data_IF_159866005046
#
_entry.id   IF_159866005046
#
_cell.length_a   1.000
_cell.length_b   1.000
_cell.length_c   1.000
_cell.angle_alpha   90.00
_cell.angle_beta   90.00
_cell.angle_gamma   90.00
#
_symmetry.space_group_name_H-M   'P 1'
#
loop_
_entity.id
_entity.type
_entity.pdbx_description
1 polymer ?
#
# COMPACT_ATOMS: atom_id res chain seq x y z
N UNK A 1 -24.70 23.99 3.78
CA UNK A 1 -25.94 22.68 3.23
C UNK A 1 -24.88 21.82 2.35
N UNK A 2 -24.82 20.92 2.44
CA UNK A 2 -24.57 19.41 2.06
C UNK A 2 -24.53 19.36 0.44
N UNK A 3 -24.95 20.29 -0.15
CA UNK A 3 -25.31 20.16 -1.72
C UNK A 3 -23.64 20.46 -1.94
N UNK A 4 -23.04 19.66 -3.31
CA UNK A 4 -21.89 19.91 -3.79
C UNK A 4 -22.44 20.80 -4.57
N UNK A 5 -21.62 21.91 -4.94
CA UNK A 5 -21.90 23.18 -5.41
C UNK A 5 -20.56 23.31 -6.66
N UNK A 6 -19.29 22.75 -6.37
CA UNK A 6 -18.08 22.74 -7.26
C UNK A 6 -17.19 21.11 -6.88
N UNK A 7 -16.86 20.98 -8.42
CA UNK A 7 -15.70 20.08 -8.17
C UNK A 7 -14.64 20.28 -9.63
N UNK A 8 -13.66 20.09 -9.36
CA UNK A 8 -12.65 21.15 -9.45
C UNK A 8 -11.26 20.17 -10.07
N UNK A 9 -10.53 19.66 -10.67
CA UNK A 9 -9.64 19.16 -11.34
C UNK A 9 -8.33 19.73 -11.57
N UNK A 10 -7.23 19.51 -11.28
CA UNK A 10 -5.69 20.14 -12.18
C UNK A 10 -5.17 18.73 -11.86
N UNK A 11 -3.84 19.65 -13.18
CA UNK A 11 -2.61 18.70 -12.95
C UNK A 11 -1.71 19.16 -12.27
N UNK A 12 -1.27 17.97 -11.25
CA UNK A 12 0.21 18.58 -10.42
C UNK A 12 1.19 17.47 -10.74
N UNK A 13 2.05 17.10 -9.73
CA UNK A 13 3.11 16.29 -10.16
C UNK A 13 3.08 15.48 -8.42
N UNK A 14 3.62 13.93 -8.93
CA UNK A 14 3.89 13.23 -7.55
C UNK A 14 5.13 12.92 -7.20
N UNK A 15 5.68 12.49 -5.99
CA UNK A 15 7.11 12.12 -5.90
C UNK A 15 7.88 11.76 -6.39
N UNK A 16 7.89 12.02 -8.04
CA UNK A 16 8.47 10.86 -8.53
C UNK A 16 8.73 11.95 -9.91
N UNK A 17 8.62 13.03 -10.04
CA UNK A 17 7.98 14.44 -10.70
C UNK A 17 7.34 14.11 -11.74
N UNK A 18 5.89 12.76 -11.97
CA UNK A 18 5.58 12.93 -12.82
C UNK A 18 4.11 13.04 -12.94
N UNK A 19 3.37 13.29 -13.93
CA UNK A 19 1.85 14.44 -13.94
C UNK A 19 0.76 13.20 -12.99
N UNK A 20 0.53 13.90 -12.29
CA UNK A 20 -1.17 13.08 -11.22
C UNK A 20 -2.43 14.23 -11.36
N UNK A 21 -3.37 13.98 -10.91
CA UNK A 21 -4.62 14.02 -10.96
C UNK A 21 -4.92 14.98 -9.08
N UNK A 22 -5.17 16.01 -9.04
CA UNK A 22 -5.68 16.70 -8.00
C UNK A 22 -7.27 17.14 -8.28
N UNK A 23 -8.33 17.03 -7.00
CA UNK A 23 -9.67 17.31 -7.37
C UNK A 23 -9.55 18.00 -5.85
N UNK A 24 -10.70 18.70 -6.32
CA UNK A 24 -11.01 19.75 -5.55
C UNK A 24 -12.97 19.68 -5.28
N UNK A 25 -13.49 19.43 -3.97
CA UNK A 25 -14.53 19.54 -3.96
C UNK A 25 -15.52 20.87 -2.99
N UNK A 26 -16.21 21.49 -3.72
CA UNK A 26 -17.01 22.06 -2.31
C UNK A 26 -18.39 22.32 -2.16
N UNK A 27 -18.78 22.18 -1.03
CA UNK A 27 -20.32 22.11 -0.68
C UNK A 27 -20.91 23.79 -0.66
N UNK A 28 -22.52 23.91 -0.74
CA UNK A 28 -22.82 24.99 -0.58
C UNK A 28 -22.77 25.99 1.35
N UNK A 29 -22.45 25.15 1.79
CA UNK A 29 -21.99 25.64 3.17
C UNK A 29 -20.68 26.15 3.24
N UNK A 30 -19.75 26.05 2.28
CA UNK A 30 -18.30 26.09 2.22
C UNK A 30 -17.47 25.22 2.23
N UNK A 31 -18.02 24.16 2.76
CA UNK A 31 -16.77 22.67 3.33
C UNK A 31 -16.18 22.68 2.53
N UNK A 32 -15.15 22.20 2.38
CA UNK A 32 -13.86 21.81 1.34
C UNK A 32 -13.50 20.50 1.64
N UNK A 33 -12.74 19.94 0.16
CA UNK A 33 -12.46 18.75 0.37
C UNK A 33 -11.54 18.69 -0.69
N UNK A 34 -9.89 18.25 -0.32
CA UNK A 34 -9.39 17.96 -1.61
C UNK A 34 -8.19 16.69 -1.62
N UNK A 35 -8.26 16.32 -2.63
CA UNK A 35 -7.63 14.80 -2.87
C UNK A 35 -6.43 15.10 -3.71
N UNK A 36 -5.17 13.94 -3.92
CA UNK A 36 -4.46 14.17 -4.51
C UNK A 36 -4.31 12.22 -4.89
N UNK A 37 -4.21 11.99 -6.42
CA UNK A 37 -4.04 10.43 -6.86
C UNK A 37 -2.79 10.07 -6.56
N UNK A 38 -2.26 8.79 -5.76
CA UNK A 38 -1.15 7.88 -5.83
C UNK A 38 -1.16 7.59 -7.68
N UNK A 39 0.13 6.89 -7.92
CA UNK A 39 0.50 6.58 -9.08
C UNK A 39 1.59 4.92 -8.80
N UNK A 40 1.46 3.89 -9.69
CA UNK A 40 1.76 2.87 -9.70
C UNK A 40 3.38 3.17 -10.60
N UNK A 41 4.06 1.95 -10.25
CA UNK A 41 5.08 2.18 -11.33
C UNK A 41 4.81 0.79 -12.13
N UNK A 42 4.57 0.03 -11.89
CA UNK A 42 3.65 -1.13 -12.90
C UNK A 42 2.22 -1.34 -12.78
N UNK A 43 1.02 -1.60 -13.44
CA UNK A 43 0.16 -2.02 -13.50
C UNK A 43 -0.53 -3.54 -14.20
N UNK A 44 -0.51 -4.03 -12.97
CA UNK A 44 -1.25 -5.41 -13.67
C UNK A 44 -2.57 -5.49 -14.40
N UNK A 45 -2.62 -6.74 -15.44
CA UNK A 45 -3.59 -6.41 -16.56
C UNK A 45 -4.94 -6.62 -16.48
N UNK A 46 -5.03 -6.96 -14.29
CA UNK A 46 -6.65 -6.47 -14.10
C UNK A 46 -7.15 -5.55 -13.28
N UNK A 47 -6.06 -4.56 -12.73
CA UNK A 47 -6.15 -3.43 -12.16
C UNK A 47 -7.38 -2.38 -12.55
N UNK A 48 -7.72 -1.08 -12.26
CA UNK A 48 -8.54 -0.09 -12.26
C UNK A 48 -7.54 0.50 -13.32
N UNK A 49 -7.39 1.31 -14.65
CA UNK A 49 -6.85 1.69 -15.27
C UNK A 49 -6.66 3.59 -15.46
N UNK A 50 -5.82 3.69 -14.87
CA UNK A 50 -5.05 5.17 -14.74
C UNK A 50 -5.05 5.31 -16.13
N UNK A 51 -5.68 6.63 -16.06
CA UNK A 51 -5.82 7.48 -17.87
C UNK A 51 -4.76 8.77 -17.74
N UNK A 52 -4.08 8.21 -19.00
CA UNK A 52 -2.35 9.09 -19.42
C UNK A 52 -2.84 9.58 -20.60
N UNK A 53 -1.90 11.20 -21.23
CA UNK A 53 -2.66 11.73 -22.32
C UNK A 53 -1.91 11.03 -24.03
N UNK A 54 -0.77 9.91 -23.24
CA UNK A 54 0.03 9.99 -24.28
C UNK A 54 1.07 10.42 -25.40
N UNK A 55 0.86 12.03 -25.30
CA UNK A 55 1.42 13.33 -25.98
C UNK A 55 2.75 12.68 -25.10
N UNK A 56 3.67 12.38 -26.44
CA UNK A 56 5.14 12.29 -26.38
C UNK A 56 5.87 13.63 -25.96
N UNK A 57 5.14 15.29 -26.26
CA UNK A 57 5.66 16.22 -26.10
C UNK A 57 5.52 17.08 -24.86
N UNK A 58 4.81 15.74 -23.79
CA UNK A 58 4.43 16.85 -22.23
C UNK A 58 4.37 15.55 -21.89
N UNK A 59 5.64 15.53 -20.87
CA UNK A 59 5.44 14.58 -19.73
C UNK A 59 6.22 13.33 -20.57
N UNK A 60 6.68 13.33 -21.50
CA UNK A 60 6.84 11.97 -22.44
C UNK A 60 5.94 11.12 -22.29
N UNK A 61 5.05 11.65 -22.66
CA UNK A 61 3.44 10.81 -22.89
C UNK A 61 2.66 10.65 -21.59
N UNK A 62 3.10 10.99 -20.71
CA UNK A 62 2.71 11.05 -19.10
C UNK A 62 1.22 12.02 -18.75
N UNK A 63 1.34 12.97 -18.94
CA UNK A 63 0.38 14.31 -18.97
C UNK A 63 -0.99 13.61 -18.74
N UNK A 64 -1.51 14.15 -17.76
CA UNK A 64 -3.25 13.40 -17.12
C UNK A 64 -4.37 14.80 -17.81
N UNK A 65 -4.39 15.50 -18.70
CA UNK A 65 -5.05 16.50 -19.25
C UNK A 65 -6.59 15.69 -19.64
N UNK A 66 -5.93 14.61 -19.70
CA UNK A 66 -7.65 13.86 -20.43
C UNK A 66 -8.31 13.68 -18.96
N UNK A 67 -8.01 13.28 -18.16
CA UNK A 67 -8.37 13.14 -16.61
C UNK A 67 -8.82 13.99 -16.08
N UNK A 68 -8.31 14.58 -16.64
CA UNK A 68 -8.30 16.52 -15.77
C UNK A 68 -9.86 16.59 -16.30
N UNK A 69 -9.96 16.92 -17.57
CA UNK A 69 -10.72 17.12 -18.62
C UNK A 69 -11.85 16.41 -18.29
N UNK A 70 -12.30 15.24 -17.75
CA UNK A 70 -13.04 14.14 -17.98
C UNK A 70 -13.75 14.15 -16.59
N UNK A 71 -13.03 14.53 -15.32
CA UNK A 71 -13.69 15.51 -13.95
C UNK A 71 -14.31 16.64 -14.24
N UNK A 72 -13.33 17.51 -15.14
CA UNK A 72 -14.43 19.03 -15.13
C UNK A 72 -15.20 19.14 -15.98
N UNK A 73 -15.60 18.65 -17.31
CA UNK A 73 -16.25 18.45 -17.69
C UNK A 73 -17.49 17.38 -18.34
N UNK A 74 -16.96 16.26 -17.31
CA UNK A 74 -18.34 14.97 -17.27
C UNK A 74 -18.49 14.91 -15.80
N UNK A 75 -17.58 14.58 -15.18
CA UNK A 75 -18.13 14.52 -13.49
C UNK A 75 -18.62 15.33 -12.90
N UNK A 76 -17.73 16.54 -13.17
CA UNK A 76 -18.71 17.55 -12.18
C UNK A 76 -19.85 17.87 -12.85
N UNK A 77 -20.45 18.37 -13.94
CA UNK A 77 -21.51 18.64 -14.20
C UNK A 77 -22.68 17.48 -13.66
N UNK A 78 -22.23 16.47 -14.07
CA UNK A 78 -23.49 15.25 -13.57
C UNK A 78 -23.20 14.92 -11.59
N UNK A 79 -22.59 15.67 -10.86
CA UNK A 79 -22.48 15.83 -9.21
C UNK A 79 -23.36 17.07 -9.49
N UNK A 80 -23.22 18.38 -9.45
CA UNK A 80 -23.52 19.65 -9.58
C UNK A 80 -25.25 19.58 -9.91
N UNK A 81 -25.51 18.88 -11.04
CA UNK A 81 -27.14 18.99 -11.48
C UNK A 81 -27.61 18.12 -10.87
N UNK A 82 -26.86 16.80 -10.73
CA UNK A 82 -27.71 16.03 -9.79
C UNK A 82 -28.36 16.23 -8.80
N UNK A 83 -27.71 17.75 -7.85
CA UNK A 83 -27.75 18.14 -6.62
C UNK A 83 -27.47 16.87 -5.13
N UNK A 84 -26.03 16.56 -5.63
CA UNK A 84 -25.52 14.94 -5.13
C UNK A 84 -25.29 15.99 -3.70
N UNK A 85 -25.72 15.37 -2.54
CA UNK A 85 -25.06 15.48 -0.75
C UNK A 85 -24.24 14.70 -0.71
N UNK A 86 -22.89 15.74 -0.24
CA UNK A 86 -21.52 15.37 -0.34
C UNK A 86 -21.16 13.87 0.97
N UNK A 87 -22.67 13.50 1.49
CA UNK A 87 -22.27 12.71 2.67
C UNK A 87 -23.23 11.53 1.70
N UNK A 88 -23.66 11.58 0.36
CA UNK A 88 -24.45 10.03 0.22
C UNK A 88 -23.09 9.59 -0.87
N UNK A 89 -21.91 9.52 -0.17
CA UNK A 89 -20.46 8.38 -0.79
C UNK A 89 -20.82 7.32 -1.69
N UNK A 90 -21.76 6.49 -1.51
CA UNK A 90 -21.70 5.48 -2.00
C UNK A 90 -22.92 5.82 -3.55
N UNK A 91 -23.33 6.63 -3.21
CA UNK A 91 -24.30 7.12 -4.00
C UNK A 91 -23.27 7.88 -5.43
N UNK A 92 -22.40 8.83 -5.30
CA UNK A 92 -21.95 8.87 -5.96
C UNK A 92 -21.15 8.64 -6.25
N UNK A 93 -19.68 7.31 -5.63
CA UNK A 93 -18.89 6.57 -6.21
C UNK A 93 -19.66 5.51 -7.65
N UNK A 94 -21.42 4.88 -6.99
CA UNK A 94 -21.55 4.09 -8.10
C UNK A 94 -22.39 5.11 -9.33
N UNK A 95 -22.63 6.09 -8.84
CA UNK A 95 -22.65 7.04 -10.33
C UNK A 95 -22.00 6.97 -11.17
N UNK A 96 -20.35 7.21 -10.60
CA UNK A 96 -19.23 7.74 -11.12
C UNK A 96 -18.65 6.27 -12.04
N UNK A 97 -19.10 4.91 -11.06
CA UNK A 97 -18.86 3.70 -12.15
C UNK A 97 -19.83 3.37 -12.87
N UNK A 98 -21.02 4.34 -12.95
CA UNK A 98 -21.91 4.18 -14.11
C UNK A 98 -21.96 4.68 -15.09
N UNK A 99 -21.37 6.00 -15.31
CA UNK A 99 -20.98 6.86 -15.94
C UNK A 99 -20.01 6.51 -16.50
N UNK A 100 -18.78 6.31 -16.39
CA UNK A 100 -17.75 5.18 -17.09
C UNK A 100 -18.36 4.37 -18.00
N UNK A 101 -18.62 3.01 -17.14
CA UNK A 101 -19.33 2.42 -17.71
C UNK A 101 -18.31 1.29 -18.56
N UNK A 102 -16.94 1.07 -18.04
CA UNK A 102 -15.88 0.39 -18.78
C UNK A 102 -15.99 -0.47 -16.88
N UNK A 103 -15.60 -2.02 -17.05
CA UNK A 103 -15.15 -2.75 -15.67
C UNK A 103 -14.16 -2.12 -15.12
N UNK A 104 -13.15 -1.93 -16.41
CA UNK A 104 -12.19 -1.46 -15.49
C UNK A 104 -11.71 0.27 -15.29
N UNK A 105 -12.81 1.02 -15.16
CA UNK A 105 -12.42 2.63 -15.44
C UNK A 105 -12.31 3.18 -16.49
N UNK A 106 -11.93 2.60 -17.50
CA UNK A 106 -10.63 2.99 -18.62
C UNK A 106 -11.15 4.11 -19.19
N UNK A 107 -12.40 4.95 -19.21
CA UNK A 107 -13.11 5.84 -20.15
C UNK A 107 -13.12 7.02 -19.80
N UNK A 108 -13.27 7.26 -18.20
CA UNK A 108 -13.24 8.59 -17.63
C UNK A 108 -11.68 8.41 -17.09
N UNK A 109 -10.81 6.82 -16.74
CA UNK A 109 -9.62 6.80 -16.15
C UNK A 109 -10.03 6.89 -14.35
N UNK A 110 -9.15 5.46 -13.96
CA UNK A 110 -9.55 5.14 -12.48
C UNK A 110 -9.09 6.67 -11.36
N UNK A 111 -8.01 7.36 -12.02
CA UNK A 111 -7.33 8.46 -11.47
C UNK A 111 -8.33 9.73 -11.56
N UNK A 112 -9.22 9.73 -12.40
CA UNK A 112 -9.70 11.05 -12.23
C UNK A 112 -11.27 10.50 -10.82
N UNK A 113 -11.72 9.09 -11.21
CA UNK A 113 -12.88 8.79 -10.15
C UNK A 113 -12.40 8.81 -9.27
N UNK A 114 -11.02 8.40 -8.72
CA UNK A 114 -10.87 8.31 -7.55
C UNK A 114 -10.59 9.31 -6.89
N UNK A 115 -9.56 10.77 -7.45
CA UNK A 115 -9.61 11.53 -7.01
C UNK A 115 -10.67 12.55 -6.60
N UNK A 116 -12.52 12.57 -7.59
CA UNK A 116 -13.45 12.84 -7.00
C UNK A 116 -14.04 12.03 -5.23
N UNK A 117 -13.57 10.89 -5.79
CA UNK A 117 -14.76 9.93 -4.21
C UNK A 117 -13.64 10.32 -2.96
N UNK A 118 -12.30 10.63 -2.72
CA UNK A 118 -11.64 11.26 -1.53
C UNK A 118 -12.05 12.37 -1.83
N UNK A 119 -12.03 13.11 -3.00
CA UNK A 119 -12.23 14.29 -2.06
C UNK A 119 -13.90 15.07 -1.78
N UNK A 120 -14.88 14.54 -2.18
CA UNK A 120 -15.74 14.20 -1.43
C UNK A 120 -16.06 14.00 -0.17
N UNK A 121 -15.58 12.60 0.03
CA UNK A 121 -15.64 11.90 1.60
C UNK A 121 -15.05 13.18 2.75
N UNK A 122 -13.49 13.76 1.94
CA UNK A 122 -12.88 14.63 2.99
C UNK A 122 -13.94 16.07 3.07
N UNK A 123 -14.35 16.59 1.41
CA UNK A 123 -14.94 17.54 2.22
C UNK A 123 -16.69 17.44 3.20
N UNK A 124 -17.07 15.83 3.03
CA UNK A 124 -18.17 15.43 3.93
C UNK A 124 -17.74 15.13 5.44
N UNK A 125 -16.56 15.16 5.54
CA UNK A 125 -15.52 15.15 7.11
C UNK A 125 -15.64 16.37 7.73
N UNK A 126 -15.15 17.35 6.34
CA UNK A 126 -15.25 18.89 6.77
C UNK A 126 -16.76 19.53 7.07
N UNK A 127 -17.61 18.69 6.34
CA UNK A 127 -19.16 19.37 6.96
C UNK A 127 -20.18 19.03 7.59
N UNK A 128 -19.81 17.85 8.67
CA UNK A 128 -19.94 16.84 9.82
C UNK A 128 -18.88 17.28 10.96
N UNK A 129 -18.22 18.47 10.82
CA UNK A 129 -17.02 18.47 11.71
C UNK A 129 -15.99 17.37 12.18
N UNK A 130 -15.76 16.48 11.72
CA UNK A 130 -15.15 14.80 11.88
C UNK A 130 -13.76 14.62 11.30
N UNK A 131 -13.43 14.13 12.32
CA UNK A 131 -11.54 13.60 11.28
C UNK A 131 -12.55 12.45 10.50
N UNK A 132 -11.65 12.72 9.16
CA UNK A 132 -12.04 11.48 8.33
C UNK A 132 -12.12 10.44 8.83
N UNK A 133 -11.30 9.87 9.26
CA UNK A 133 -11.55 8.05 10.18
C UNK A 133 -12.70 7.92 10.51
N UNK A 134 -13.23 9.00 11.50
CA UNK A 134 -14.39 8.77 11.98
C UNK A 134 -15.82 9.10 11.10
N UNK A 135 -15.26 9.87 9.89
CA UNK A 135 -16.59 9.86 9.42
C UNK A 135 -16.82 8.40 8.72
N UNK A 136 -15.18 7.90 7.79
CA UNK A 136 -15.63 6.68 6.74
C UNK A 136 -15.47 5.45 7.95
N UNK A 137 -15.14 5.35 9.26
CA UNK A 137 -15.29 4.19 10.01
C UNK A 137 -16.47 4.39 10.68
N UNK A 138 -16.94 5.44 10.93
CA UNK A 138 -17.95 5.26 12.39
C UNK A 138 -17.20 5.51 13.47
N UNK A 139 -17.16 5.40 14.81
CA UNK A 139 -17.31 5.77 15.77
C UNK A 139 -16.47 5.05 16.70
N UNK A 140 -16.06 4.01 16.40
CA UNK A 140 -15.33 2.73 16.69
C UNK A 140 -13.90 2.71 15.95
N UNK A 141 -13.34 3.25 15.02
CA UNK A 141 -12.41 3.66 14.04
C UNK A 141 -10.97 4.28 15.34
N UNK A 142 -9.85 3.60 16.01
CA UNK A 142 -9.13 3.43 16.75
C UNK A 142 -7.92 2.74 16.78
N UNK A 143 -8.00 1.88 16.22
CA UNK A 143 -6.63 1.13 16.01
C UNK A 143 -5.93 1.38 15.31
N UNK A 144 -4.49 1.57 15.60
CA UNK A 144 -3.69 2.11 14.86
C UNK A 144 -2.98 1.26 14.21
N UNK A 145 -2.20 1.22 12.77
CA UNK A 145 -1.65 0.10 12.59
C UNK A 145 -0.42 -0.11 12.75
N UNK A 146 0.24 -1.45 12.82
CA UNK A 146 1.32 -1.50 12.92
C UNK A 146 2.18 -1.51 11.43
N UNK A 147 3.19 -0.39 11.71
CA UNK A 147 3.70 0.09 9.51
C UNK A 147 4.37 -1.22 9.21
N UNK A 148 4.68 -1.02 8.12
CA UNK A 148 5.73 -2.02 7.42
C UNK A 148 6.19 -1.02 6.53
N UNK A 149 7.50 -1.13 7.71
CA UNK A 149 8.21 -0.07 6.88
C UNK A 149 9.80 -0.74 6.26
N UNK A 150 9.27 0.05 4.61
CA UNK A 150 11.07 -0.52 3.66
C UNK A 150 11.88 -0.20 4.46
N UNK A 151 13.21 -1.00 4.27
CA UNK A 151 13.99 -0.35 4.88
C UNK A 151 15.65 -0.85 3.65
N UNK A 152 15.03 -1.98 3.27
CA UNK A 152 15.91 -2.05 1.84
C UNK A 152 15.27 -2.93 0.90
N UNK A 153 15.94 -2.36 -0.86
CA UNK A 153 15.14 -2.49 -1.46
C UNK A 153 16.24 -3.86 -2.57
N UNK A 154 15.45 -4.51 -3.29
CA UNK A 154 16.39 -5.27 -4.65
C UNK A 154 15.80 -5.63 -5.71
N UNK A 155 15.95 -6.38 -6.10
CA UNK A 155 15.34 -6.81 -7.44
C UNK A 155 15.18 -5.82 -8.36
N UNK A 156 14.03 -5.29 -9.36
CA UNK A 156 13.78 -4.54 -10.44
C UNK A 156 14.37 -3.02 -9.14
N UNK A 157 14.26 -2.65 -8.27
CA UNK A 157 14.19 -1.49 -7.52
C UNK A 157 16.07 -1.56 -7.07
N UNK A 158 16.72 -2.45 -7.62
CA UNK A 158 18.45 -2.06 -6.95
C UNK A 158 19.19 -2.58 -7.87
N UNK A 159 20.50 -2.31 -7.84
CA UNK A 159 21.88 -2.93 -8.80
C UNK A 159 21.84 -4.21 -8.25
N UNK A 160 22.15 -4.53 -6.90
CA UNK A 160 21.95 -5.83 -5.64
C UNK A 160 21.52 -7.06 -6.47
N UNK A 161 22.67 -7.94 -5.94
CA UNK A 161 22.40 -9.61 -6.37
C UNK A 161 21.48 -9.91 -5.60
N UNK A 162 19.97 -9.43 -5.48
CA UNK A 162 19.39 -9.48 -4.37
C UNK A 162 17.89 -9.79 -5.31
N UNK A 163 17.21 -11.13 -5.21
CA UNK A 163 15.67 -10.70 -6.02
C UNK A 163 14.55 -10.35 -5.76
N UNK A 164 14.28 -10.64 -4.44
CA UNK A 164 13.04 -9.95 -3.74
C UNK A 164 13.13 -8.54 -3.55
N UNK A 165 12.22 -7.69 -4.53
CA UNK A 165 12.31 -6.27 -4.27
C UNK A 165 12.13 -5.31 -2.81
N UNK A 166 11.77 -5.58 -1.85
CA UNK A 166 11.60 -5.00 -0.60
C UNK A 166 11.87 -6.15 0.27
N UNK A 167 12.70 -5.46 2.14
CA UNK A 167 12.79 -5.59 3.05
C UNK A 167 11.96 -4.65 3.83
N UNK A 168 11.42 -5.42 4.73
CA UNK A 168 10.91 -4.12 5.76
C UNK A 168 10.77 -4.78 7.19
N UNK A 169 11.02 -3.83 7.96
CA UNK A 169 10.61 -4.07 9.44
C UNK A 169 9.50 -3.66 10.09
N UNK A 170 9.09 -4.57 10.92
CA UNK A 170 7.84 -4.54 11.75
C UNK A 170 7.82 -4.21 13.41
N UNK A 171 7.76 -3.16 13.88
CA UNK A 171 8.02 -2.84 15.13
C UNK A 171 6.94 -3.44 15.90
N UNK A 172 6.44 -4.36 15.73
CA UNK A 172 4.95 -5.19 16.08
C UNK A 172 5.38 -4.70 18.40
N UNK A 173 6.33 -4.87 18.66
CA UNK A 173 6.70 -5.06 20.23
C UNK A 173 6.56 -3.59 20.70
N UNK A 174 6.45 -2.67 20.30
CA UNK A 174 5.83 -1.41 20.39
C UNK A 174 4.52 -1.59 21.41
N UNK A 175 4.16 -0.35 22.28
CA UNK A 175 3.11 0.01 23.19
C UNK A 175 2.32 1.06 22.29
N UNK A 176 2.82 1.89 21.15
CA UNK A 176 2.02 2.91 20.69
C UNK A 176 2.30 2.64 19.57
N UNK A 177 2.12 3.24 18.62
CA UNK A 177 2.47 3.94 16.86
C UNK A 177 3.29 4.86 17.21
N UNK A 178 3.12 5.68 18.23
CA UNK A 178 4.26 7.02 18.23
C UNK A 178 5.32 6.00 18.56
N UNK A 179 5.50 5.25 19.38
CA UNK A 179 6.82 4.31 20.15
C UNK A 179 7.53 3.38 18.99
N UNK A 180 6.31 2.76 17.73
CA UNK A 180 7.06 1.95 16.71
C UNK A 180 7.13 2.97 15.85
N UNK A 181 7.03 3.87 15.67
CA UNK A 181 7.61 5.13 14.70
C UNK A 181 8.84 5.56 14.99
N UNK A 182 8.95 5.68 16.46
CA UNK A 182 10.86 6.08 16.51
C UNK A 182 11.50 4.75 16.85
N UNK A 183 10.87 3.49 16.94
CA UNK A 183 11.70 2.50 16.60
C UNK A 183 12.26 1.90 15.25
N UNK A 184 11.21 2.17 14.34
CA UNK A 184 11.52 2.41 12.66
C UNK A 184 12.84 3.41 12.65
N UNK A 185 12.34 4.35 12.77
CA UNK A 185 13.76 5.44 12.89
C UNK A 185 14.92 5.49 13.28
N UNK A 186 14.87 4.84 14.30
CA UNK A 186 15.99 4.48 14.81
C UNK A 186 16.80 3.25 13.90
N UNK A 187 16.39 2.24 13.86
CA UNK A 187 16.90 1.52 13.07
C UNK A 187 17.40 1.83 11.66
N UNK A 188 16.46 2.95 11.16
CA UNK A 188 17.10 2.88 9.81
C UNK A 188 18.09 3.78 10.28
N UNK A 189 18.42 5.11 10.47
CA UNK A 189 19.44 5.83 10.81
C UNK A 189 20.61 5.27 11.57
N UNK A 190 20.40 4.15 12.14
CA UNK A 190 21.73 2.83 12.61
C UNK A 190 22.00 1.85 11.36
N UNK A 191 21.11 1.58 10.24
CA UNK A 191 21.36 0.55 9.48
C UNK A 191 22.07 1.81 8.22
N UNK A 192 22.13 3.44 8.06
CA UNK A 192 22.66 4.17 7.36
C UNK A 192 23.99 4.14 8.13
N UNK A 193 24.42 4.38 9.20
CA UNK A 193 25.72 4.35 9.61
C UNK A 193 26.31 2.81 9.59
N UNK A 194 25.71 1.64 9.46
CA UNK A 194 26.50 0.08 9.24
C UNK A 194 26.59 0.46 7.73
N UNK A 195 25.94 0.70 6.81
CA UNK A 195 25.96 0.63 5.37
C UNK A 195 27.11 1.40 5.35
N UNK A 196 27.08 2.63 5.57
CA UNK A 196 28.59 4.16 5.29
C UNK A 196 29.86 2.94 6.08
N UNK A 197 29.72 2.44 7.20
CA UNK A 197 31.26 2.15 8.01
C UNK A 197 31.49 0.75 6.91
N UNK A 198 30.85 0.25 6.21
CA UNK A 198 30.92 -0.99 5.15
C UNK A 198 31.27 -0.35 3.66
N UNK A 199 31.27 0.63 3.65
CA UNK A 199 31.61 1.53 2.38
C UNK A 199 30.47 1.20 1.20
N UNK A 200 29.08 1.32 1.26
CA UNK A 200 27.91 1.02 0.98
C UNK A 200 27.20 2.48 0.39
N UNK A 201 26.13 2.27 -0.69
CA UNK A 201 25.43 3.69 -1.08
C UNK A 201 24.18 3.42 -0.02
N UNK A 202 24.24 5.11 0.21
CA UNK A 202 23.05 5.45 1.36
C UNK A 202 22.00 6.59 1.06
N UNK A 203 21.88 6.59 -0.88
CA UNK A 203 21.63 6.91 -1.57
C UNK A 203 19.33 6.46 -0.86
N UNK A 204 18.42 6.68 -1.17
CA UNK A 204 17.26 6.18 -1.11
C UNK A 204 16.48 5.90 -2.21
N UNK A 205 15.56 5.16 -2.61
CA UNK A 205 14.77 4.83 -3.79
C UNK A 205 14.03 5.40 -3.74
N UNK A 206 12.78 5.12 -4.50
CA UNK A 206 11.39 5.94 -4.40
C UNK A 206 10.38 5.28 -3.15
N UNK A 207 10.41 4.74 -2.37
CA UNK A 207 9.91 4.51 -1.37
C UNK A 207 10.91 4.85 -0.15
N UNK A 208 12.03 5.59 -0.15
CA UNK A 208 12.69 6.31 1.02
C UNK A 208 13.58 4.80 1.79
N UNK A 209 13.45 4.15 1.10
CA UNK A 209 14.79 2.97 1.81
C UNK A 209 15.60 2.84 0.93
N UNK A 210 16.84 2.21 1.25
CA UNK A 210 18.20 1.77 0.87
C UNK A 210 18.22 1.29 -0.35
N UNK A 211 19.26 0.92 -1.42
CA UNK A 211 19.74 0.23 -2.56
C UNK A 211 21.22 -0.42 -2.43
N UNK A 212 21.46 -0.52 -1.30
CA UNK A 212 23.08 -1.29 -1.25
C UNK A 212 23.28 -2.68 -2.07
N UNK A 213 25.13 -2.20 -2.52
CA UNK A 213 25.01 -3.48 -3.47
C UNK A 213 25.65 -5.11 -1.93
N UNK A 214 24.47 -5.67 -1.45
CA UNK A 214 24.74 -6.72 -0.25
C UNK A 214 25.43 -7.56 -1.46
N UNK A 215 25.99 -8.91 -0.63
CA UNK A 215 26.45 -9.80 -1.21
C UNK A 215 25.70 -10.67 -2.01
N UNK A 216 23.83 -11.15 -1.63
CA UNK A 216 23.27 -11.72 -1.64
C UNK A 216 21.91 -11.09 -0.38
N UNK A 217 20.55 -12.28 -0.41
CA UNK A 217 19.30 -11.89 0.07
C UNK A 217 19.98 -12.10 1.73
N UNK A 218 20.22 -13.40 2.33
CA UNK A 218 20.90 -13.34 3.83
C UNK A 218 22.01 -11.69 4.30
N UNK A 219 22.75 -11.73 3.47
CA UNK A 219 23.93 -10.71 3.54
C UNK A 219 22.49 -8.77 4.17
N UNK A 220 21.69 -9.18 3.53
CA UNK A 220 20.75 -7.88 3.51
C UNK A 220 20.22 -8.10 5.04
N UNK A 221 19.29 -9.23 5.40
CA UNK A 221 18.93 -9.70 6.35
C UNK A 221 19.33 -10.00 7.30
N UNK A 222 20.71 -9.95 7.41
CA UNK A 222 21.56 -9.75 8.67
C UNK A 222 22.08 -8.45 9.09
N UNK A 223 22.27 -7.65 7.89
CA UNK A 223 22.61 -6.18 8.31
C UNK A 223 20.97 -5.75 9.05
N UNK A 224 19.91 -5.86 8.59
CA UNK A 224 18.82 -5.50 9.00
C UNK A 224 19.02 -5.93 10.17
N UNK A 225 19.15 -6.98 10.59
CA UNK A 225 19.35 -7.73 12.25
C UNK A 225 19.97 -7.05 13.08
N UNK A 226 21.36 -6.85 12.44
CA UNK A 226 22.45 -6.32 12.99
C UNK A 226 21.90 -4.49 13.71
N UNK A 227 21.35 -3.82 12.70
CA UNK A 227 20.57 -2.38 12.82
C UNK A 227 19.45 -2.33 13.72
N UNK A 228 18.38 -3.68 13.82
CA UNK A 228 17.80 -3.69 15.25
C UNK A 228 18.77 -3.77 16.60
N UNK A 229 19.25 -4.78 16.63
CA UNK A 229 20.37 -5.05 17.81
C UNK A 229 21.07 -3.68 18.32
N UNK A 230 21.20 -3.13 17.23
CA UNK A 230 22.11 -1.47 17.87
C UNK A 230 21.52 -0.80 17.94
N UNK A 231 20.10 -0.76 17.97
CA UNK A 231 19.30 0.05 18.65
C UNK A 231 18.48 -0.60 20.30
N UNK A 232 19.32 -1.72 20.33
CA UNK A 232 18.98 -2.11 21.53
C UNK A 232 17.33 -2.42 21.28
N UNK A 233 17.09 -2.93 20.43
CA UNK A 233 15.82 -3.73 20.72
C UNK A 233 16.00 -5.62 20.00
N UNK A 234 14.98 -6.50 19.97
CA UNK A 234 15.49 -7.49 19.83
C UNK A 234 14.13 -7.98 19.02
N UNK A 235 15.42 -8.91 17.59
CA UNK A 235 14.42 -9.55 16.36
C UNK A 235 13.88 -10.42 16.59
N UNK A 236 12.59 -10.91 16.24
CA UNK A 236 11.90 -11.65 16.52
C UNK A 236 10.68 -11.22 17.64
N UNK A 237 10.70 -10.25 18.81
CA UNK A 237 10.04 -10.15 19.62
C UNK A 237 9.21 -8.86 19.53
N UNK A 238 10.56 -7.84 19.54
CA UNK A 238 10.24 -6.39 19.41
C UNK A 238 10.04 -6.43 17.83
N UNK A 239 10.75 -6.46 17.14
CA UNK A 239 10.39 -6.16 15.42
C UNK A 239 10.60 -7.52 14.50
N UNK A 240 10.06 -7.39 13.80
CA UNK A 240 9.90 -9.07 12.85
C UNK A 240 10.51 -7.70 11.59
N UNK A 241 10.64 -9.37 10.60
CA UNK A 241 11.09 -8.70 9.09
C UNK A 241 9.75 -9.09 8.46
N UNK A 242 9.43 -8.33 6.98
CA UNK A 242 8.62 -8.99 5.97
C UNK A 242 9.38 -8.79 4.58
N UNK A 243 8.78 -9.62 3.93
CA UNK A 243 9.63 -9.21 2.64
C UNK A 243 8.57 -8.55 1.64
N UNK A 244 8.72 -8.37 0.15
CA UNK A 244 8.18 -7.96 -0.31
C UNK A 244 9.16 -8.96 -1.66
N UNK A 245 8.59 -10.19 -2.27
CA UNK A 245 9.24 -11.19 -3.04
C UNK A 245 8.81 -10.23 -4.61
N UNK A 246 7.66 -9.80 -5.03
CA UNK A 246 7.35 -9.50 -6.41
C UNK A 246 7.95 -10.69 -7.12
N UNK A 247 7.76 -12.10 -6.95
CA UNK A 247 7.95 -13.16 -7.64
C UNK A 247 8.07 -13.39 -9.05
N UNK A 248 6.79 -12.72 -9.05
CA UNK A 248 6.18 -12.49 -10.72
C UNK A 248 7.30 -11.74 -11.49
N UNK A 249 8.26 -10.85 -10.98
CA UNK A 249 8.81 -10.10 -11.48
C UNK A 249 10.49 -11.02 -12.09
N UNK A 250 10.41 -12.19 -11.46
CA UNK A 250 11.73 -13.66 -11.73
C UNK A 250 10.90 -14.52 -12.04
N UNK A 251 9.49 -14.67 -12.36
CA UNK A 251 8.45 -15.74 -12.49
C UNK A 251 8.68 -16.14 -14.10
N UNK A 252 9.38 -16.99 -14.99
CA UNK A 252 9.25 -17.65 -16.02
C UNK A 252 8.98 -18.50 -16.91
N UNK A 253 8.23 -19.02 -17.91
CA UNK A 253 8.06 -20.31 -17.90
C UNK A 253 7.76 -21.66 -16.91
N UNK A 254 7.01 -21.32 -15.54
CA UNK A 254 7.07 -21.98 -14.57
C UNK A 254 8.38 -22.32 -13.84
N UNK A 255 9.27 -21.07 -13.64
CA UNK A 255 10.50 -21.20 -13.09
C UNK A 255 10.77 -20.01 -12.43
N UNK A 256 10.90 -20.02 -10.86
CA UNK A 256 11.14 -19.13 -10.36
C UNK A 256 12.84 -18.48 -10.63
N UNK A 257 13.10 -17.98 -11.39
CA UNK A 257 14.61 -17.85 -12.05
C UNK A 257 15.28 -16.19 -11.35
N UNK A 258 16.05 -16.82 -10.15
CA UNK A 258 17.04 -15.86 -9.24
C UNK A 258 18.01 -15.50 -10.42
N UNK A 259 18.73 -16.25 -11.23
CA UNK A 259 19.35 -15.53 -12.21
C UNK A 259 19.15 -14.68 -12.85
N UNK A 260 17.87 -14.07 -12.64
CA UNK A 260 17.60 -12.37 -12.96
C UNK A 260 18.06 -11.87 -12.58
N UNK A 261 17.98 -11.42 -11.32
CA UNK A 261 18.45 -10.46 -10.09
C UNK A 261 20.29 -10.64 -9.70
N UNK A 262 20.24 -12.23 -9.07
CA UNK A 262 21.62 -12.94 -8.67
C UNK A 262 22.07 -13.30 -9.26
N UNK A 263 22.45 -12.96 -10.84
CA UNK A 263 23.52 -13.40 -11.51
C UNK A 263 23.53 -14.92 -12.33
N UNK A 264 24.28 -15.33 -12.94
CA UNK A 264 24.56 -16.13 -13.18
C UNK A 264 24.73 -17.51 -12.74
N UNK A 265 25.12 -17.41 -11.24
CA UNK A 265 25.39 -18.72 -9.93
C UNK A 265 23.57 -18.30 -9.46
N UNK A 266 22.28 -17.50 -9.51
CA UNK A 266 21.43 -17.80 -8.92
C UNK A 266 20.78 -19.41 -9.25
N UNK A 267 19.62 -19.83 -8.41
CA UNK A 267 18.85 -20.80 -8.51
C UNK A 267 17.63 -20.84 -9.65
N UNK A 268 17.09 -21.95 -9.77
CA UNK A 268 16.09 -21.94 -10.54
C UNK A 268 15.64 -22.82 -10.05
N UNK A 269 14.10 -22.16 -9.70
CA UNK A 269 13.29 -23.02 -8.47
C UNK A 269 11.85 -23.50 -9.32
N UNK A 270 11.74 -24.90 -9.06
CA UNK A 270 10.41 -25.05 -9.20
C UNK A 270 9.12 -24.01 -7.96
N UNK A 271 8.12 -24.57 -8.13
CA UNK A 271 7.16 -23.95 -6.93
C UNK A 271 7.16 -24.55 -5.98
N UNK A 272 7.40 -26.12 -5.88
CA UNK A 272 7.78 -26.44 -4.61
C UNK A 272 9.07 -26.13 -3.99
N UNK A 273 10.31 -25.77 -4.74
CA UNK A 273 11.55 -25.91 -4.41
C UNK A 273 11.65 -23.83 -3.84
N UNK A 274 10.70 -23.33 -4.72
CA UNK A 274 10.40 -22.26 -4.36
C UNK A 274 9.50 -21.89 -2.86
N UNK A 275 8.78 -22.67 -2.76
CA UNK A 275 8.23 -22.75 -1.17
C UNK A 275 9.25 -23.39 -0.28
N UNK A 276 9.59 -24.60 -0.33
CA UNK A 276 10.95 -24.76 0.57
C UNK A 276 12.16 -23.48 0.72
N UNK A 277 12.65 -23.02 -0.02
CA UNK A 277 13.11 -21.85 0.02
C UNK A 277 12.69 -20.72 0.96
N UNK A 278 11.54 -20.24 0.95
CA UNK A 278 10.65 -19.30 1.40
C UNK A 278 10.64 -20.21 3.20
N UNK A 279 10.29 -21.58 3.36
CA UNK A 279 10.47 -21.97 4.73
C UNK A 279 11.70 -21.88 5.40
N UNK A 280 12.75 -22.20 4.65
CA UNK A 280 13.54 -22.34 5.13
C UNK A 280 13.96 -20.52 5.95
N UNK A 281 14.19 -19.67 5.07
CA UNK A 281 14.28 -18.31 5.47
C UNK A 281 13.58 -17.81 6.51
N UNK A 282 12.44 -17.99 6.75
CA UNK A 282 11.16 -18.45 7.66
C UNK A 282 12.13 -19.05 9.19
N UNK A 283 12.75 -19.95 8.80
CA UNK A 283 12.72 -21.05 9.87
C UNK A 283 14.16 -20.51 10.62
N UNK A 284 14.88 -19.46 9.65
CA UNK A 284 15.91 -18.89 10.03
C UNK A 284 16.39 -17.84 10.61
N UNK A 285 15.11 -16.83 10.25
CA UNK A 285 15.47 -15.63 10.69
C UNK A 285 13.44 -14.48 10.76
N UNK A 286 13.44 -14.06 11.90
CA UNK A 286 12.37 -13.27 12.20
C UNK A 286 11.10 -12.80 11.28
N UNK A 287 10.78 -13.78 10.34
CA UNK A 287 10.30 -12.94 9.24
C UNK A 287 8.43 -13.60 9.61
N UNK A 288 7.65 -12.57 9.37
CA UNK A 288 6.36 -12.58 10.11
C UNK A 288 5.38 -12.34 8.42
N UNK A 289 5.50 -11.62 7.66
CA UNK A 289 4.89 -11.37 6.42
C UNK A 289 5.46 -11.66 4.76
N UNK A 290 5.58 -12.41 4.23
CA UNK A 290 5.56 -12.63 2.90
C UNK A 290 4.48 -11.71 2.04
N UNK A 291 4.76 -11.12 0.83
CA UNK A 291 4.23 -10.54 0.01
C UNK A 291 4.71 -10.69 -1.43
N UNK A 292 3.79 -11.81 -2.08
CA UNK A 292 4.17 -12.22 -3.28
C UNK A 292 5.24 -12.89 -3.93
N UNK A 293 4.86 -13.99 -2.24
CA UNK A 293 6.28 -15.27 -2.50
C UNK A 293 5.69 -15.78 -3.49
N UNK A 294 5.07 -15.97 -4.71
CA UNK A 294 4.48 -16.90 -5.78
C UNK A 294 4.37 -15.94 -6.43
N UNK A 295 4.20 -16.50 -7.95
CA UNK A 295 3.78 -15.55 -9.35
C UNK A 295 1.97 -15.38 -9.01
N UNK A 296 1.68 -14.14 -9.49
CA UNK A 296 0.38 -14.12 -9.24
C UNK A 296 -0.67 -14.50 -10.25
N UNK A 297 -0.03 -15.42 -11.31
CA UNK A 297 -1.10 -16.86 -11.77
C UNK A 297 -0.77 -17.92 -11.52
N UNK A 298 0.60 -18.62 -10.21
CA UNK A 298 0.97 -19.70 -9.56
C UNK A 298 0.11 -19.94 -8.40
N UNK A 299 -0.99 -19.93 -8.96
CA UNK A 299 -2.31 -20.56 -8.00
C UNK A 299 -2.32 -21.99 -6.70
N UNK A 300 -1.75 -22.57 -7.65
CA UNK A 300 -1.69 -23.99 -7.02
C UNK A 300 -0.44 -24.01 -6.32
N UNK A 301 0.98 -23.31 -6.35
CA UNK A 301 2.04 -22.68 -5.42
C UNK A 301 1.43 -22.09 -4.72
N UNK A 302 0.65 -21.07 -4.27
CA UNK A 302 0.31 -20.14 -3.92
C UNK A 302 -0.49 -21.15 -2.51
N UNK A 303 -1.23 -21.87 -3.20
CA UNK A 303 -2.42 -23.11 -1.83
C UNK A 303 -1.19 -23.60 -1.85
N UNK A 304 -0.21 -24.57 -2.12
CA UNK A 304 0.99 -25.38 -1.29
C UNK A 304 1.74 -24.35 -0.17
N UNK A 305 1.85 -22.68 -0.65
CA UNK A 305 2.52 -21.93 0.60
C UNK A 305 1.71 -21.78 1.74
N UNK A 306 0.52 -21.82 1.31
CA UNK A 306 -0.37 -21.38 2.49
C UNK A 306 -0.82 -22.13 3.13
N UNK A 307 -0.82 -23.44 2.67
CA UNK A 307 -1.45 -25.06 3.35
C UNK A 307 0.30 -24.96 4.03
N UNK A 308 1.37 -24.91 4.05
CA UNK A 308 2.76 -24.93 4.83
C UNK A 308 3.25 -24.23 5.41
N UNK A 309 2.90 -22.64 5.74
CA UNK A 309 2.93 -21.81 6.56
C UNK A 309 2.36 -20.87 6.42
N UNK A 310 0.95 -20.65 6.15
CA UNK A 310 -0.18 -19.57 6.98
C UNK A 310 -0.71 -19.65 7.63
N UNK A 311 -0.35 -20.84 9.10
CA UNK A 311 -0.59 -20.68 10.14
C UNK A 311 0.23 -19.65 10.96
N UNK A 312 1.62 -19.52 10.64
CA UNK A 312 2.16 -19.01 11.41
C UNK A 312 3.07 -17.52 10.54
N UNK A 313 2.79 -17.55 9.46
CA UNK A 313 3.16 -16.03 8.43
C UNK A 313 2.50 -15.58 7.53
N UNK A 314 2.42 -14.42 7.60
CA UNK A 314 0.97 -13.97 7.17
C UNK A 314 1.85 -14.12 5.30
N UNK A 315 1.12 -14.03 4.19
CA UNK A 315 0.65 -14.09 2.77
C UNK A 315 -0.13 -12.96 2.45
N UNK A 316 0.49 -11.98 1.63
CA UNK A 316 0.17 -10.85 1.38
C UNK A 316 0.25 -11.07 0.18
N UNK A 317 -1.20 -11.47 -0.37
CA UNK A 317 -1.55 -11.26 -2.67
C UNK A 317 -1.81 -9.44 -2.28
N UNK A 318 -0.62 -9.31 -3.48
CA UNK A 318 -0.57 -7.84 -3.98
C UNK A 318 -0.69 -7.96 -5.60
N UNK A 319 -0.06 -8.59 -6.33
CA UNK A 319 -0.16 -8.63 -7.92
C UNK A 319 -1.16 -10.01 -7.88
N UNK A 320 -1.06 -10.74 -6.83
CA UNK A 320 -2.26 -11.62 -6.93
C UNK A 320 -3.51 -11.28 -6.96
N UNK A 321 -4.04 -10.44 -6.11
CA UNK A 321 -5.40 -9.97 -5.92
C UNK A 321 -5.77 -8.72 -6.52
N UNK A 322 -4.52 -7.80 -6.76
CA UNK A 322 -4.80 -6.11 -7.13
C UNK A 322 -5.62 -5.80 -6.80
N UNK A 323 -6.02 -5.41 -5.58
CA UNK A 323 -7.76 -4.88 -4.64
C UNK A 323 -8.70 -5.04 -5.88
N UNK A 324 -8.54 -6.34 -6.53
CA UNK A 324 -10.26 -6.82 -7.24
C UNK A 324 -10.87 -7.98 -5.87
N UNK A 325 -12.07 -7.53 -6.05
CA UNK A 325 -13.01 -8.03 -4.85
C UNK A 325 -13.06 -9.44 -5.07
N UNK A 326 -13.56 -9.92 -6.96
CA UNK A 326 -13.48 -11.28 -7.63
C UNK A 326 -12.78 -11.80 -7.59
N UNK A 327 -11.35 -11.76 -7.81
CA UNK A 327 -9.89 -12.27 -7.32
C UNK A 327 -9.59 -12.54 -6.15
N UNK A 328 -9.99 -11.84 -4.76
CA UNK A 328 -10.30 -12.31 -3.54
C UNK A 328 -11.32 -12.92 -2.92
N UNK A 329 -12.31 -12.91 -3.57
CA UNK A 329 -13.27 -14.09 -3.18
C UNK A 329 -12.78 -15.50 -3.43
N UNK A 330 -12.52 -15.55 -5.13
CA UNK A 330 -11.78 -16.65 -5.40
C UNK A 330 -10.28 -17.25 -4.84
N UNK A 331 -9.64 -16.29 -4.32
CA UNK A 331 -8.58 -17.18 -3.44
C UNK A 331 -8.85 -17.37 -2.04
N UNK A 332 -9.97 -16.77 -1.07
CA UNK A 332 -10.92 -17.30 -0.12
C UNK A 332 -11.24 -18.02 -0.12
N UNK A 333 -12.19 -18.78 -1.38
CA UNK A 333 -12.82 -20.27 -1.87
C UNK A 333 -11.79 -21.06 -1.32
N UNK A 334 -10.54 -21.05 -2.40
CA UNK A 334 -9.67 -21.75 -2.48
C UNK A 334 -8.73 -22.11 -1.38
N UNK A 335 -8.61 -20.83 -0.12
CA UNK A 335 -7.87 -21.25 0.92
C UNK A 335 -6.35 -20.37 0.18
N UNK A 336 -6.17 -19.28 -0.56
CA UNK A 336 -4.88 -18.53 -0.77
C UNK A 336 -4.80 -17.25 -0.31
N UNK A 337 -3.48 -17.64 0.06
CA UNK A 337 -3.11 -16.19 1.44
C UNK A 337 -4.02 -16.29 1.97
N UNK A 338 -3.34 -15.60 3.39
CA UNK A 338 -4.14 -14.71 4.53
C UNK A 338 -4.23 -13.21 4.77
N UNK A 339 -4.16 -12.53 3.93
CA UNK A 339 -4.06 -11.33 3.81
C UNK A 339 -3.94 -10.43 2.17
N UNK A 340 -4.23 -9.61 2.29
CA UNK A 340 -4.44 -8.69 1.13
C UNK A 340 -3.85 -7.05 1.15
N UNK A 341 -2.71 -6.85 0.11
CA UNK A 341 -2.48 -5.58 0.29
C UNK A 341 -3.46 -4.76 -0.65
N UNK A 342 -4.33 -3.79 -0.47
CA UNK A 342 -5.29 -2.75 -0.34
C UNK A 342 -4.50 -1.07 -0.96
N UNK A 343 -4.58 -1.33 -2.78
CA UNK A 343 -4.01 -0.17 -3.20
C UNK A 343 -5.60 0.50 -3.10
N UNK A 344 -6.04 1.96 -3.03
CA UNK A 344 -7.31 2.41 -3.33
C UNK A 344 -7.22 2.75 -4.69
N UNK A 345 -6.15 3.23 -5.75
CA UNK A 345 -6.70 3.29 -6.99
C UNK A 345 -5.94 2.28 -8.07
N UNK A 346 -5.58 0.87 -7.70
CA UNK A 346 -6.20 -0.03 -8.58
C UNK A 346 -7.56 -0.39 -8.21
N UNK A 347 -8.48 0.04 -7.11
CA UNK A 347 -9.71 -0.20 -7.39
C UNK A 347 -10.71 0.74 -8.00
N UNK A 348 -10.45 2.15 -7.12
CA UNK A 348 -10.56 3.43 -7.96
C UNK A 348 -11.12 4.13 -7.43
N UNK A 349 -12.84 3.81 -6.38
CA UNK A 349 -13.39 4.23 -5.36
C UNK A 349 -13.10 4.08 -3.94
N UNK A 350 -13.55 4.98 -3.13
CA UNK A 350 -13.44 4.72 -1.63
C UNK A 350 -14.54 3.73 -1.19
N UNK A 351 -15.89 3.28 -2.19
CA UNK A 351 -16.55 2.50 -1.63
C UNK A 351 -15.95 1.08 -2.14
N UNK A 352 -15.63 0.99 -3.02
CA UNK A 352 -15.28 -0.39 -3.48
C UNK A 352 -14.02 -0.86 -2.30
N UNK A 353 -12.53 0.22 -2.65
CA UNK A 353 -11.87 0.54 -0.70
C UNK A 353 -12.36 -0.32 0.14
N UNK A 354 -13.17 0.30 0.86
CA UNK A 354 -14.01 -0.42 1.97
C UNK A 354 -14.57 -1.58 1.62
N UNK A 355 -15.20 -2.09 0.82
CA UNK A 355 -15.98 -3.63 0.49
C UNK A 355 -14.56 -4.64 -0.07
N UNK A 356 -13.68 -4.46 0.03
CA UNK A 356 -12.99 -5.05 -0.40
C UNK A 356 -11.66 -5.49 1.11
N UNK A 357 -11.77 -4.12 1.85
CA UNK A 357 -11.01 -4.32 3.44
C UNK A 357 -12.15 -5.42 3.84
N UNK A 358 -13.42 -5.09 3.94
CA UNK A 358 -14.35 -5.76 4.82
C UNK A 358 -14.96 -7.14 4.09
N UNK A 359 -14.41 -7.48 3.01
CA UNK A 359 -14.75 -9.42 2.48
C UNK A 359 -13.47 -9.56 3.09
N UNK A 360 -12.27 -8.99 2.98
CA UNK A 360 -11.11 -9.89 3.71
C UNK A 360 -10.81 -9.99 5.32
N UNK A 361 -11.00 -8.72 5.90
CA UNK A 361 -11.89 -9.14 7.71
C UNK A 361 -12.92 -9.65 7.95
N UNK A 362 -14.18 -10.28 7.22
CA UNK A 362 -14.78 -11.69 7.32
C UNK A 362 -14.39 -12.85 7.02
N UNK A 363 -13.49 -12.56 6.41
CA UNK A 363 -12.66 -14.44 5.40
C UNK A 363 -11.57 -14.14 6.30
N UNK A 364 -11.72 -13.38 7.87
CA UNK A 364 -10.15 -13.84 8.84
C UNK A 364 -9.29 -13.41 7.96
N UNK A 365 -9.03 -12.90 6.56
CA UNK A 365 -7.63 -12.40 5.75
C UNK A 365 -7.33 -10.84 7.19
N UNK A 366 -6.31 -10.37 6.94
CA UNK A 366 -5.78 -9.08 6.94
C UNK A 366 -6.04 -8.18 5.84
N UNK A 367 -5.87 -6.77 5.76
CA UNK A 367 -6.19 -5.94 5.26
C UNK A 367 -5.01 -5.10 5.20
N UNK A 368 -4.14 -5.05 4.49
CA UNK A 368 -3.08 -3.86 4.88
C UNK A 368 -2.61 -2.65 3.55
N UNK A 369 -3.49 -1.92 4.09
CA UNK A 369 -3.46 -0.12 3.23
C UNK A 369 -2.24 -0.06 3.18
N UNK A 370 -2.21 0.40 1.41
CA UNK A 370 -1.11 0.30 1.08
C UNK A 370 -0.56 1.83 0.14
N UNK A 371 0.68 2.39 0.19
CA UNK A 371 0.84 3.44 -0.64
C UNK A 371 1.00 2.85 -2.15
N UNK A 372 1.49 3.79 -2.89
CA UNK A 372 2.43 3.72 -4.19
C UNK A 372 4.01 3.92 -4.25
N UNK A 373 4.46 3.56 -5.21
CA UNK A 373 6.11 4.10 -5.85
C UNK A 373 5.41 5.51 -6.10
N UNK A 374 4.65 6.33 -6.90
CA UNK A 374 4.43 7.37 -7.02
C UNK A 374 3.72 8.14 -5.98
N UNK A 375 3.76 8.22 -4.75
CA UNK A 375 2.99 9.10 -3.65
C UNK A 375 3.05 10.62 -4.16
N UNK A 376 2.04 11.19 -3.19
CA UNK A 376 1.35 12.77 -3.07
C UNK A 376 1.66 13.09 -1.70
N UNK A 377 1.41 14.29 -1.17
CA UNK A 377 1.27 14.67 0.29
C UNK A 377 0.05 14.28 0.93
N UNK A 378 -1.00 13.58 0.26
CA UNK A 378 -2.41 13.22 0.78
C UNK A 378 -1.93 12.19 1.72
N UNK A 379 -2.36 12.09 2.30
CA UNK A 379 -2.48 11.18 3.79
C UNK A 379 -3.78 10.51 4.36
N UNK A 380 -4.58 10.35 3.35
CA UNK A 380 -5.82 9.57 3.21
C UNK A 380 -5.56 7.94 3.49
N UNK A 381 -4.84 7.20 3.29
CA UNK A 381 -4.81 6.00 3.29
C UNK A 381 -4.41 5.82 5.12
N UNK A 382 -3.53 7.07 5.63
CA UNK A 382 -3.34 6.56 6.90
C UNK A 382 -5.02 6.61 7.77
N UNK A 383 -6.03 7.19 7.34
CA UNK A 383 -7.35 7.25 7.98
C UNK A 383 -7.94 6.25 7.57
N UNK A 384 -8.24 5.61 6.34
CA UNK A 384 -8.57 4.65 5.90
C UNK A 384 -8.18 3.57 6.29
N UNK A 385 -6.52 3.43 7.35
CA UNK A 385 -6.16 1.84 8.13
C UNK A 385 -7.08 2.12 9.57
N UNK A 386 -6.95 3.35 9.52
CA UNK A 386 -7.54 3.39 11.42
C UNK A 386 -9.15 3.34 11.46
N UNK A 387 -10.02 3.73 10.25
CA UNK A 387 -11.20 4.27 10.18
C UNK A 387 -11.85 2.58 9.87
N UNK A 388 -10.84 1.74 9.24
CA UNK A 388 -11.22 0.19 9.33
C UNK A 388 -10.56 -0.45 10.25
N UNK A 389 -10.20 0.20 11.24
CA UNK A 389 -9.55 -0.65 12.19
C UNK A 389 -8.36 -2.00 11.61
N UNK A 390 -7.69 -1.90 10.54
CA UNK A 390 -7.06 -2.55 9.62
C UNK A 390 -6.17 -3.06 10.35
N UNK A 391 -5.62 -2.62 11.12
CA UNK A 391 -4.28 -3.22 11.93
C UNK A 391 -3.15 -3.06 11.53
N UNK A 392 -2.65 -2.94 10.13
CA UNK A 392 -1.66 -2.89 9.29
C UNK A 392 -1.48 -1.61 8.19
N UNK A 393 -0.46 -1.21 8.02
CA UNK A 393 -0.24 -0.32 7.12
C UNK A 393 1.22 -0.52 6.05
N UNK A 394 1.16 -0.64 4.70
CA UNK A 394 2.40 -0.48 3.92
C UNK A 394 2.68 0.99 3.63
N UNK A 395 3.01 1.83 4.12
CA UNK A 395 3.15 3.25 3.10
C UNK A 395 4.68 4.13 3.27
N UNK A 396 5.83 2.78 3.06
CA UNK A 396 7.25 3.02 2.50
C UNK A 396 8.12 3.22 4.03
N UNK A 397 9.17 4.12 3.73
CA UNK A 397 10.48 3.74 4.97
C UNK A 397 10.49 5.07 5.80
N UNK A 398 11.60 5.22 6.50
CA UNK A 398 11.50 6.87 7.16
C UNK A 398 12.02 7.68 6.56
N UNK A 399 11.84 7.92 5.04
CA UNK A 399 12.23 8.93 4.74
C UNK A 399 11.55 9.61 3.93
N UNK A 400 11.66 10.83 2.83
CA UNK A 400 11.50 11.46 1.88
C UNK A 400 9.37 12.08 2.31
N UNK A 401 9.17 13.17 2.64
CA UNK A 401 7.48 13.68 2.60
C UNK A 401 6.54 12.76 2.22
N UNK A 402 6.99 12.13 0.71
CA UNK A 402 5.56 10.86 0.39
C UNK A 402 5.04 10.12 1.03
N UNK A 403 6.04 9.48 2.18
CA UNK A 403 6.04 8.54 2.88
C UNK A 403 5.60 9.05 4.40
N UNK A 404 6.57 10.13 4.81
CA UNK A 404 6.42 10.23 6.29
C UNK A 404 5.15 11.64 6.70
N UNK A 405 4.92 12.07 5.11
CA UNK A 405 3.32 12.46 6.15
C UNK A 405 2.45 11.52 6.43
N UNK A 406 2.31 10.61 6.16
CA UNK A 406 1.24 9.71 5.92
C UNK A 406 1.22 9.07 8.18
N UNK A 407 2.67 8.83 8.12
CA UNK A 407 3.10 8.39 9.48
C UNK A 407 3.19 9.69 10.55
N UNK A 408 3.27 10.97 9.93
CA UNK A 408 2.82 11.91 10.37
C UNK A 408 1.12 12.38 11.06
N UNK A 409 0.29 11.46 9.81
CA UNK A 409 -0.96 11.66 9.84
C UNK A 409 -1.25 10.91 11.30
N UNK A 410 -0.55 9.81 10.96
CA UNK A 410 -0.87 8.65 12.36
C UNK A 410 -0.58 9.56 13.34
N UNK A 411 0.42 9.86 13.66
CA UNK A 411 0.84 10.45 14.82
C UNK A 411 -0.68 11.56 15.20
N UNK A 412 -0.87 11.91 14.68
CA UNK A 412 -2.22 12.48 14.28
C UNK A 412 -3.13 12.22 14.89
N UNK A 413 -3.54 11.12 14.29
CA UNK A 413 -5.03 10.55 14.55
C UNK A 413 -4.85 9.66 15.78
N UNK A 414 -3.33 9.35 16.67
CA UNK A 414 -3.28 8.90 17.91
C UNK A 414 -3.22 9.52 18.79
N UNK A 415 -2.85 10.72 18.37
CA UNK A 415 -2.80 12.02 19.53
C UNK A 415 -4.09 12.37 19.94
N UNK A 416 -4.89 12.63 18.55
CA UNK A 416 -6.27 13.26 18.53
C UNK A 416 -7.34 12.00 19.17
N UNK A 417 -7.09 10.67 19.61
CA UNK A 417 -7.82 9.51 19.75
C UNK A 417 -7.59 9.49 21.28
N UNK A 418 -6.22 10.21 22.03
CA UNK A 418 -5.55 10.12 23.31
C UNK A 418 -6.11 8.53 23.87
N UNK A 419 -6.90 8.21 25.13
CA UNK A 419 -6.76 7.30 25.52
C UNK A 419 -7.67 6.18 25.17
N UNK A 420 -8.29 6.63 24.10
CA UNK A 420 -8.90 5.84 23.06
C UNK A 420 -8.43 4.89 21.86
N UNK A 421 -6.88 5.18 21.94
CA UNK A 421 -5.56 4.87 21.00
C UNK A 421 -5.65 3.74 21.60
N UNK A 422 -5.58 2.90 19.95
CA UNK A 422 -5.23 1.18 20.33
C UNK A 422 -4.06 0.91 19.68
N UNK A 423 -3.24 0.42 19.85
CA UNK A 423 -1.90 -0.72 19.12
C UNK A 423 -1.98 -1.80 19.69
N UNK A 424 -2.23 -2.44 18.91
CA UNK A 424 -2.17 -4.14 19.09
C UNK A 424 -1.36 -4.95 18.82
N UNK A 425 -0.06 -4.65 18.14
CA UNK A 425 1.68 -4.31 18.12
C UNK A 425 1.30 -6.17 17.13
N UNK A 426 1.79 -7.12 17.85
CA UNK A 426 2.06 -8.65 17.30
C UNK A 426 0.50 -9.30 16.87
N UNK A 427 -0.79 -8.72 17.61
CA UNK A 427 -1.99 -9.23 17.77
C UNK A 427 -2.97 -8.66 16.83
N UNK A 428 -2.35 -7.70 16.02
CA UNK A 428 -2.46 -7.18 14.53
C UNK A 428 -3.16 -8.06 13.94
N UNK A 429 -2.08 -9.66 14.13
CA UNK A 429 -1.98 -10.66 12.84
C UNK A 429 -2.82 -11.59 13.43
N UNK A 430 -4.77 -11.16 13.16
CA UNK A 430 -5.32 -11.91 13.90
C UNK A 430 -5.54 -13.06 13.16
N UNK A 431 -5.27 -13.23 11.48
CA UNK A 431 -5.29 -14.07 10.86
C UNK A 431 -4.26 -15.09 10.86
N UNK A 432 -3.15 -15.14 11.98
CA UNK A 432 -2.64 -16.50 12.36
C UNK A 432 -2.61 -17.16 13.66
N UNK A 433 -2.44 -18.05 13.39
CA UNK A 433 -2.84 -19.14 14.82
C UNK A 433 -1.55 -18.47 15.98
N UNK A 434 -2.54 -19.21 17.29
CA UNK A 434 -1.57 -18.58 18.16
C UNK A 434 -0.69 -19.50 18.74
#
# INVERSE_FOLDING_TARGET
>A
MPIITDVYAREVLDSRGNPTVEVEVLTESGAFGRALVPSGASTGEHEAVELRDGDKNRYSGKGVQKAVENVNEVIAPEIVEGEFSVIDQVSIDKMMIQLDGTDNKGKLGANAILGVSIAVARAAAEYTDQPLYKYLGGFNGKQLPVPMMNIVNGGSHSDAPVAFQEFMILPVGAESFKESLRWGAEIFHQLKAILKDRGLETAVGDEGGFAPKFKGTEDAVETIMEAIKAVNLEPGKDVYLGFDCASSEFYENGVYDYTKFEGENGAKRSAEEQVDYLEELINKYPIISIEDGMDENDWDGWKVLTDRIGDRVQLVGDDLFVTNTVKLAEGIEKGIGNSILIKVNQIGTLTETFDAIEMAQKAGYTAVVSHRSGETEDTTIADIAVATNAGQIKTGSLSRTDRIAKYNQLLRIEDELYETAKFDGIKSFYNLEK
#
